data_IF_436728236157
#
_entry.id   IF_436728236157
#
_cell.length_a   1.000
_cell.length_b   1.000
_cell.length_c   1.000
_cell.angle_alpha   90.00
_cell.angle_beta   90.00
_cell.angle_gamma   90.00
#
_symmetry.space_group_name_H-M   'P 1'
#
loop_
_entity.id
_entity.type
_entity.pdbx_description
1 polymer ?
#
# COMPACT_ATOMS: atom_id res chain seq x y z
N UNK A 1 -17.77 10.11 -0.98
CA UNK A 1 -16.98 8.75 -0.32
C UNK A 1 -15.85 9.44 0.12
N UNK A 2 -15.63 8.87 1.15
CA UNK A 2 -14.16 9.69 2.04
C UNK A 2 -12.90 8.77 1.75
N UNK A 3 -12.27 9.71 1.34
CA UNK A 3 -10.73 9.30 1.10
C UNK A 3 -9.97 8.54 2.59
N UNK A 4 -9.17 7.66 2.50
CA UNK A 4 -8.70 6.67 3.69
C UNK A 4 -7.08 6.99 3.42
N UNK A 5 -6.19 7.15 4.11
CA UNK A 5 -4.76 6.55 4.49
C UNK A 5 -4.80 5.27 4.81
N UNK A 6 -3.60 4.30 4.25
CA UNK A 6 -3.44 3.06 4.67
C UNK A 6 -2.23 3.37 5.09
N UNK A 7 -1.79 2.81 6.14
CA UNK A 7 -0.50 2.67 6.63
C UNK A 7 -0.03 1.16 7.28
N UNK A 8 1.52 0.40 6.30
CA UNK A 8 1.58 -0.70 7.02
C UNK A 8 3.11 -0.29 7.55
N UNK A 9 3.43 -0.97 8.84
CA UNK A 9 4.91 -1.22 9.11
C UNK A 9 5.05 -2.51 8.97
N UNK A 10 6.13 -3.44 8.43
CA UNK A 10 6.19 -4.29 8.09
C UNK A 10 7.40 -5.10 8.44
N UNK A 11 7.31 -5.64 9.31
CA UNK A 11 9.04 -5.73 9.98
C UNK A 11 10.08 -7.14 8.94
N UNK A 12 11.30 -6.44 9.09
CA UNK A 12 12.34 -7.20 8.43
C UNK A 12 11.98 -7.46 6.87
N UNK A 13 10.84 -6.56 6.12
CA UNK A 13 11.30 -6.39 4.77
C UNK A 13 12.31 -5.44 3.78
N UNK A 14 12.82 -5.76 2.76
CA UNK A 14 13.86 -5.35 2.58
C UNK A 14 13.20 -4.23 1.53
N UNK A 15 14.43 -3.13 0.30
CA UNK A 15 13.87 -3.18 -0.69
C UNK A 15 13.83 -4.07 -2.09
N UNK A 16 14.90 -4.84 -1.60
CA UNK A 16 14.91 -6.38 -2.89
C UNK A 16 13.47 -6.51 -2.82
N UNK A 17 12.50 -6.88 -1.75
CA UNK A 17 10.96 -7.96 -1.48
C UNK A 17 10.03 -6.80 -1.81
N UNK A 18 10.03 -5.55 -1.26
CA UNK A 18 9.17 -4.92 -2.12
C UNK A 18 9.20 -4.56 -3.68
N UNK A 19 10.65 -4.50 -3.73
CA UNK A 19 10.48 -4.11 -5.29
C UNK A 19 9.70 -5.56 -6.41
N UNK A 20 10.27 -6.91 -5.61
CA UNK A 20 9.54 -7.75 -5.94
C UNK A 20 8.01 -8.42 -6.17
N UNK A 21 7.46 -7.66 -4.50
CA UNK A 21 6.42 -7.35 -4.73
C UNK A 21 5.48 -6.65 -5.73
N UNK A 22 6.08 -5.38 -6.43
CA UNK A 22 5.65 -4.77 -6.99
C UNK A 22 5.67 -5.36 -8.40
N UNK A 23 6.61 -5.98 -8.67
CA UNK A 23 6.72 -7.05 -10.26
C UNK A 23 5.69 -7.97 -10.23
N UNK A 24 5.22 -8.42 -8.88
CA UNK A 24 4.34 -9.43 -9.23
C UNK A 24 2.92 -9.12 -9.67
N UNK A 25 3.00 -7.04 -8.66
CA UNK A 25 1.66 -6.93 -9.16
C UNK A 25 1.12 -6.41 -10.50
N UNK A 26 2.67 -6.07 -10.93
CA UNK A 26 2.41 -5.43 -12.72
C UNK A 26 2.22 -6.71 -13.38
N UNK A 27 2.85 -8.12 -12.73
CA UNK A 27 2.29 -8.99 -13.86
C UNK A 27 0.88 -9.66 -13.63
N UNK A 28 -0.05 -9.27 -12.65
CA UNK A 28 -1.06 -9.52 -12.04
C UNK A 28 -1.91 -8.12 -12.71
N UNK A 29 -1.47 -7.26 -13.64
CA UNK A 29 -2.30 -6.62 -13.91
C UNK A 29 -2.52 -5.15 -13.42
N UNK A 30 -1.81 -5.02 -11.87
CA UNK A 30 -2.23 -4.11 -10.54
C UNK A 30 -0.92 -3.17 -10.67
N UNK A 31 -0.17 -2.62 -12.09
CA UNK A 31 0.36 -1.42 -11.85
C UNK A 31 0.16 -0.38 -11.67
N UNK A 32 -1.29 -0.04 -12.04
CA UNK A 32 -1.61 0.97 -11.85
C UNK A 32 -3.37 0.78 -11.03
N UNK A 33 -3.41 0.78 -9.56
CA UNK A 33 -4.33 0.14 -8.81
C UNK A 33 -5.50 1.38 -9.07
N UNK A 34 -6.78 0.55 -9.54
CA UNK A 34 -7.75 1.60 -9.56
C UNK A 34 -8.23 1.74 -7.52
N UNK A 35 -8.16 3.61 -7.87
CA UNK A 35 -8.46 4.08 -6.59
C UNK A 35 -7.86 4.31 -5.55
N UNK A 36 -6.39 4.26 -6.49
CA UNK A 36 -4.96 4.60 -5.38
C UNK A 36 -4.66 5.71 -6.23
N UNK A 37 -4.31 6.81 -5.26
CA UNK A 37 -4.48 8.49 -5.34
C UNK A 37 -2.73 8.84 -5.06
N UNK A 38 -2.40 7.93 -3.76
CA UNK A 38 -0.74 8.22 -3.61
C UNK A 38 -0.59 6.98 -2.92
N UNK A 39 0.63 6.74 -2.97
CA UNK A 39 1.72 5.49 -2.59
C UNK A 39 3.12 5.79 -2.55
N UNK A 40 3.37 5.59 -1.08
CA UNK A 40 5.04 6.04 -0.79
C UNK A 40 5.68 4.72 -0.41
N UNK A 41 6.89 3.90 -0.30
CA UNK A 41 7.64 3.20 0.68
C UNK A 41 8.46 3.57 0.94
N UNK A 42 9.28 2.98 2.55
CA UNK A 42 10.80 3.59 2.53
C UNK A 42 10.97 2.65 3.88
N UNK A 43 12.49 2.38 3.59
CA UNK A 43 12.80 1.81 5.08
C UNK A 43 12.52 2.01 5.82
N UNK A 44 12.28 1.99 7.42
CA UNK A 44 12.27 2.86 8.57
C UNK A 44 12.90 1.65 9.43
N UNK A 45 14.29 1.90 9.99
CA UNK A 45 14.63 1.11 10.82
C UNK A 45 14.85 -0.45 10.06
N UNK A 46 13.87 -1.18 11.41
CA UNK A 46 14.21 -2.63 10.51
C UNK A 46 12.54 -2.80 10.16
N UNK A 47 12.21 -2.06 9.80
CA UNK A 47 11.00 -1.99 9.11
C UNK A 47 10.41 -1.22 8.21
N UNK A 48 9.60 -1.28 7.07
CA UNK A 48 9.20 -1.33 5.86
C UNK A 48 7.76 -0.77 6.27
N UNK A 49 8.03 0.89 6.03
CA UNK A 49 6.96 1.82 5.83
C UNK A 49 6.15 2.07 4.30
N UNK A 50 4.96 1.70 4.48
CA UNK A 50 4.54 2.26 3.22
C UNK A 50 3.08 3.14 3.42
N UNK A 51 2.81 4.11 2.89
CA UNK A 51 1.38 5.20 2.85
C UNK A 51 1.31 5.31 1.72
N UNK A 52 -0.35 5.20 2.25
CA UNK A 52 -1.09 4.98 0.23
C UNK A 52 -2.29 6.21 0.62
N UNK A 53 -2.94 6.56 0.00
CA UNK A 53 -4.23 7.29 0.25
C UNK A 53 -4.81 6.88 -0.93
N UNK A 54 -5.90 6.14 -0.82
CA UNK A 54 -6.94 5.62 -1.30
C UNK A 54 -8.35 6.08 -1.12
N UNK A 55 -8.72 6.10 -2.44
CA UNK A 55 -10.30 6.60 -2.64
C UNK A 55 -11.65 6.53 -1.58
N UNK A 56 -11.32 5.44 -1.55
CA UNK A 56 -12.62 4.59 -0.25
C UNK A 56 -11.68 2.94 0.78
N UNK A 57 -11.88 2.58 1.37
CA UNK A 57 -11.92 1.48 1.92
C UNK A 57 -12.54 0.65 1.02
N UNK A 58 -13.01 0.25 0.61
CA UNK A 58 -13.57 -0.65 -0.59
C UNK A 58 -12.63 -0.60 -1.67
N UNK A 59 -12.02 0.60 -2.52
CA UNK A 59 -11.19 0.23 -3.37
C UNK A 59 -9.59 -0.77 -2.98
N UNK A 60 -9.30 0.08 -1.84
CA UNK A 60 -8.09 -0.71 -1.00
C UNK A 60 -8.52 -2.34 -0.92
N UNK A 61 -9.60 -2.43 -0.19
CA UNK A 61 -9.84 -4.02 -0.05
C UNK A 61 -10.07 -4.97 -1.10
N UNK A 62 -10.47 -4.31 -2.30
CA UNK A 62 -10.86 -4.95 -3.40
C UNK A 62 -9.22 -5.27 -4.12
N UNK A 63 -8.49 -3.96 -4.19
CA UNK A 63 -6.78 -4.36 -4.14
C UNK A 63 -6.07 -5.45 -3.69
N UNK A 64 -6.62 -5.57 -2.10
CA UNK A 64 -6.37 -6.54 -1.38
C UNK A 64 -6.34 -8.12 -1.81
N UNK A 65 -7.31 -8.12 -2.75
CA UNK A 65 -7.42 -9.66 -3.11
C UNK A 65 -6.26 -9.98 -3.90
N UNK A 66 -5.65 -8.71 -4.59
CA UNK A 66 -4.72 -9.16 -5.20
C UNK A 66 -3.45 -9.64 -4.03
N UNK A 67 -3.45 -8.47 -3.64
CA UNK A 67 -2.24 -7.84 -2.48
C UNK A 67 -1.58 -9.14 -1.95
N UNK A 68 -2.60 -9.48 -1.15
CA UNK A 68 -2.67 -10.52 0.22
C UNK A 68 -1.70 -11.79 -0.45
N UNK A 69 -2.15 -12.53 -1.60
CA UNK A 69 -1.21 -13.96 -2.08
C UNK A 69 -0.05 -13.38 -2.58
N UNK A 70 0.56 -12.38 -2.99
CA UNK A 70 1.39 -12.12 -3.11
C UNK A 70 2.09 -11.43 -1.96
N UNK A 71 1.88 -10.58 -1.06
CA UNK A 71 2.72 -10.60 0.37
C UNK A 71 2.99 -11.98 0.87
N UNK A 72 2.32 -13.10 1.08
CA UNK A 72 1.90 -14.27 1.82
C UNK A 72 3.38 -15.05 0.93
N UNK A 73 3.01 -15.08 -0.71
CA UNK A 73 3.96 -15.54 -1.01
C UNK A 73 5.63 -14.75 -1.16
N UNK A 74 5.68 -13.76 -0.52
CA UNK A 74 6.91 -13.25 -0.25
C UNK A 74 7.39 -13.07 0.97
N UNK A 75 6.65 -14.00 1.66
CA UNK A 75 6.99 -14.61 3.26
C UNK A 75 6.89 -13.00 4.26
N UNK A 76 5.88 -12.61 3.82
CA UNK A 76 5.24 -11.51 4.95
C UNK A 76 4.13 -11.96 5.39
N UNK A 77 4.68 -11.83 7.07
CA UNK A 77 2.88 -12.43 7.69
C UNK A 77 1.97 -11.55 7.79
N UNK A 78 0.89 -11.75 7.80
CA UNK A 78 -0.33 -10.98 7.55
C UNK A 78 -0.31 -10.29 9.18
N UNK A 79 -0.19 -11.07 10.40
CA UNK A 79 -1.05 -10.91 11.46
C UNK A 79 -0.02 -9.70 12.10
N UNK A 80 1.25 -9.76 11.51
CA UNK A 80 2.25 -8.60 11.84
C UNK A 80 2.74 -7.39 11.02
N UNK A 81 1.38 -7.36 10.47
CA UNK A 81 1.75 -6.75 9.06
C UNK A 81 0.25 -5.85 8.84
N UNK A 82 -0.63 -5.99 9.19
CA UNK A 82 -1.99 -5.21 9.58
C UNK A 82 -1.83 -3.59 9.49
N UNK A 83 -2.85 -3.23 8.33
CA UNK A 83 -2.67 -2.11 7.78
C UNK A 83 -3.68 -1.32 9.07
N UNK A 84 -3.24 -0.06 8.98
CA UNK A 84 -4.11 0.90 9.78
C UNK A 84 -4.97 2.08 8.77
N UNK A 85 -5.61 1.64 8.84
CA UNK A 85 -6.83 2.56 7.98
C UNK A 85 -7.57 3.96 8.49
N UNK A 86 -7.25 5.44 8.13
CA UNK A 86 -7.59 6.72 8.61
C UNK A 86 -8.31 7.20 8.03
N UNK A 87 -9.63 7.13 7.94
CA UNK A 87 -10.17 8.94 7.42
C UNK A 87 -9.15 10.13 7.05
N UNK A 88 -9.11 10.39 5.86
CA UNK A 88 -8.34 11.62 5.59
C UNK A 88 -9.39 13.04 6.03
N UNK A 89 -8.61 13.35 6.60
CA UNK A 89 -9.30 15.09 7.59
C UNK A 89 -8.65 16.05 5.74
N UNK A 90 -7.35 16.41 5.81
CA UNK A 90 -7.12 17.24 4.87
C UNK A 90 -5.87 16.47 4.05
N UNK A 91 -5.85 16.89 2.42
CA UNK A 91 -5.20 16.33 1.63
C UNK A 91 -4.47 17.66 0.76
N UNK A 92 -3.23 17.88 0.53
CA UNK A 92 -2.77 18.80 -0.18
C UNK A 92 -2.13 18.43 -1.27
N UNK A 93 -2.27 18.57 -2.45
CA UNK A 93 -2.36 17.85 -3.27
C UNK A 93 -0.93 18.66 -4.71
N UNK A 94 0.28 18.94 -4.62
CA UNK A 94 0.59 20.06 -5.28
C UNK A 94 0.57 20.01 -7.03
N UNK A 95 0.24 18.76 -7.55
CA UNK A 95 -0.25 18.87 -8.78
C UNK A 95 -1.71 19.31 -9.47
N UNK A 96 -2.45 19.45 -8.10
CA UNK A 96 -3.51 20.45 -8.60
C UNK A 96 -3.83 21.70 -8.41
N UNK A 97 -2.87 22.29 -6.93
CA UNK A 97 -2.38 23.47 -7.11
C UNK A 97 -2.11 24.41 -7.83
N UNK A 98 -2.51 25.49 -8.62
CA UNK A 98 -1.73 25.94 -9.75
C UNK A 98 -1.86 27.75 -8.99
#
# INVERSE_FOLDING_TARGET
MERVIVQFSIPGMTSKVYDQIWDELRKAGQSHPAGLHYHVGAQQGDNWLVVDVWESVEAFNKFGETLMPILVNAGVNPESSKPVITPVHYEYDAALVH
#
